data_IF_166007601123
#
_entry.id   IF_166007601123
#
_cell.length_a   1.000
_cell.length_b   1.000
_cell.length_c   1.000
_cell.angle_alpha   90.00
_cell.angle_beta   90.00
_cell.angle_gamma   90.00
#
_symmetry.space_group_name_H-M   'P 1'
#
loop_
_entity.id
_entity.type
_entity.pdbx_description
1 polymer ?
#
# COMPACT_ATOMS: atom_id res chain seq x y z
N UNK A 1 -25.92 11.38 19.97
CA UNK A 1 -26.27 11.55 18.33
C UNK A 1 -24.82 11.20 17.41
N UNK A 2 -24.71 10.54 16.86
CA UNK A 2 -23.73 10.45 16.32
C UNK A 2 -23.08 11.85 15.63
N UNK A 3 -21.90 12.03 16.11
CA UNK A 3 -21.26 13.36 15.88
C UNK A 3 -20.46 13.20 15.08
N UNK A 4 -19.42 14.19 14.33
CA UNK A 4 -18.51 13.90 13.37
C UNK A 4 -17.26 13.16 14.03
N UNK A 5 -16.96 13.66 15.33
CA UNK A 5 -16.17 12.89 16.50
C UNK A 5 -16.69 11.63 16.83
N UNK A 6 -17.61 11.05 16.84
CA UNK A 6 -17.68 9.60 16.89
C UNK A 6 -17.31 8.59 15.28
N UNK A 7 -17.14 9.49 14.53
CA UNK A 7 -17.10 8.78 13.31
C UNK A 7 -15.68 9.46 13.21
N UNK A 8 -14.82 10.08 13.60
CA UNK A 8 -12.90 9.88 13.81
C UNK A 8 -12.90 8.83 14.73
N UNK A 9 -13.55 8.97 16.39
CA UNK A 9 -12.87 7.87 17.23
C UNK A 9 -12.90 6.57 16.78
N UNK A 10 -13.91 6.70 15.64
CA UNK A 10 -13.98 4.74 15.05
C UNK A 10 -12.97 4.56 14.21
N UNK A 11 -12.21 5.55 13.35
CA UNK A 11 -11.49 5.46 12.12
C UNK A 11 -10.40 5.04 12.63
N UNK A 12 -9.94 6.09 14.18
CA UNK A 12 -8.46 5.58 15.04
C UNK A 12 -8.72 4.71 15.66
N UNK A 13 -9.74 4.16 15.89
CA UNK A 13 -9.87 2.92 16.76
C UNK A 13 -9.74 1.70 15.32
N UNK A 14 -10.24 1.99 14.33
CA UNK A 14 -9.95 0.91 13.04
C UNK A 14 -8.41 0.76 12.75
N UNK A 15 -7.49 2.09 12.99
CA UNK A 15 -6.12 2.02 12.40
C UNK A 15 -5.70 1.48 13.17
N UNK A 16 -6.02 1.48 15.00
CA UNK A 16 -5.42 0.64 16.06
C UNK A 16 -5.34 -1.10 15.45
N UNK A 17 -6.28 -1.45 15.30
CA UNK A 17 -6.65 -2.76 14.32
C UNK A 17 -5.98 -3.11 13.69
N UNK A 18 -5.33 -2.43 12.68
CA UNK A 18 -4.50 -2.19 11.53
C UNK A 18 -3.31 -2.25 11.64
N UNK A 19 -2.61 -1.46 12.84
CA UNK A 19 -1.26 -2.13 13.92
C UNK A 19 -0.89 -2.94 14.48
N UNK A 20 -2.31 -3.76 15.00
CA UNK A 20 -2.44 -4.94 15.56
C UNK A 20 -2.40 -6.04 14.77
N UNK A 21 -2.04 -6.08 13.57
CA UNK A 21 -2.47 -7.02 12.12
C UNK A 21 -4.07 -7.43 12.30
N UNK A 22 -4.59 -6.97 13.37
CA UNK A 22 -5.92 -7.70 13.02
C UNK A 22 -7.39 -7.12 12.12
N UNK A 23 -6.87 -7.17 10.77
CA UNK A 23 -7.52 -7.22 9.76
C UNK A 23 -8.67 -7.22 9.69
N UNK A 24 -9.16 -8.40 10.21
CA UNK A 24 -10.64 -8.63 10.02
C UNK A 24 -11.39 -7.87 10.83
N UNK A 25 -11.15 -7.52 12.16
CA UNK A 25 -11.88 -6.59 13.10
C UNK A 25 -11.79 -5.13 12.37
N UNK A 26 -10.54 -4.56 11.68
CA UNK A 26 -10.30 -3.39 11.22
C UNK A 26 -11.10 -3.43 10.46
N UNK A 27 -11.57 -4.29 9.04
CA UNK A 27 -12.59 -3.90 8.39
C UNK A 27 -13.78 -3.85 8.80
N UNK A 28 -14.68 -4.29 9.60
CA UNK A 28 -15.61 -4.63 10.54
C UNK A 28 -15.94 -3.43 10.74
N UNK A 29 -15.09 -2.41 11.73
CA UNK A 29 -15.08 -1.13 12.18
C UNK A 29 -14.72 -0.02 11.26
N UNK A 30 -14.07 -0.28 9.96
CA UNK A 30 -14.55 0.41 8.96
C UNK A 30 -15.97 0.70 7.87
N UNK A 31 -16.15 -0.89 7.82
CA UNK A 31 -17.68 -0.93 7.45
C UNK A 31 -18.95 -0.24 8.17
N UNK A 32 -18.57 -0.51 9.59
CA UNK A 32 -19.32 0.14 10.11
C UNK A 32 -19.64 1.89 10.87
N UNK A 33 -18.16 2.52 10.27
CA UNK A 33 -18.24 3.50 10.13
C UNK A 33 -18.59 4.23 8.89
N UNK A 34 -19.17 3.66 8.06
CA UNK A 34 -19.46 3.74 6.28
C UNK A 34 -20.88 3.88 6.79
N UNK A 35 -21.43 3.36 7.23
CA UNK A 35 -23.23 3.52 7.85
C UNK A 35 -23.46 4.44 8.71
N UNK A 36 -22.16 4.59 9.77
CA UNK A 36 -22.24 5.81 10.26
C UNK A 36 -22.20 7.33 9.69
N UNK A 37 -21.38 7.64 8.34
CA UNK A 37 -21.71 8.58 8.21
C UNK A 37 -22.88 8.52 6.62
N UNK A 38 -23.29 7.54 6.87
CA UNK A 38 -24.60 7.70 5.53
C UNK A 38 -25.76 8.04 6.86
N UNK A 39 -25.85 7.51 7.87
CA UNK A 39 -26.72 8.31 9.02
C UNK A 39 -26.94 9.70 9.25
N UNK A 40 -25.35 9.90 9.07
CA UNK A 40 -24.75 11.40 9.71
C UNK A 40 -25.54 12.12 8.34
N UNK A 41 -25.10 12.02 7.14
CA UNK A 41 -25.64 12.39 6.16
C UNK A 41 -27.39 12.59 6.25
N UNK A 42 -27.66 11.21 6.23
CA UNK A 42 -29.42 11.57 6.52
C UNK A 42 -30.10 12.27 7.63
N UNK A 43 -29.49 12.38 8.51
CA UNK A 43 -30.14 13.25 9.81
C UNK A 43 -29.51 14.58 9.56
N UNK A 44 -28.86 14.80 8.14
CA UNK A 44 -28.22 16.36 8.13
C UNK A 44 -27.79 16.76 7.03
N UNK A 45 -29.72 16.98 6.30
CA UNK A 45 -30.43 17.57 5.22
C UNK A 45 -29.50 18.98 4.57
N UNK A 46 -28.99 19.94 6.06
CA UNK A 46 -28.32 20.92 5.45
C UNK A 46 -27.22 21.11 4.88
N UNK A 47 -26.63 19.40 4.59
CA UNK A 47 -25.00 19.52 3.78
C UNK A 47 -25.45 19.41 2.30
N UNK A 48 -26.48 19.05 1.89
CA UNK A 48 -27.04 19.69 0.62
C UNK A 48 -26.68 20.96 -0.20
N UNK A 49 -26.70 21.79 0.58
CA UNK A 49 -26.75 23.15 0.58
C UNK A 49 -25.17 23.59 0.32
N UNK A 50 -24.42 23.18 1.22
CA UNK A 50 -22.97 23.17 1.11
C UNK A 50 -21.87 22.61 0.72
N UNK A 51 -21.99 22.71 -1.12
CA UNK A 51 -20.88 21.68 -1.94
C UNK A 51 -19.71 21.44 -1.18
N UNK A 52 -18.69 21.96 -0.07
CA UNK A 52 -17.93 21.57 -0.04
C UNK A 52 -17.98 20.51 1.23
N UNK A 53 -18.96 21.03 2.21
CA UNK A 53 -18.76 19.72 3.05
C UNK A 53 -19.63 18.33 2.69
N UNK A 54 -20.54 18.47 1.49
CA UNK A 54 -21.25 17.25 0.46
C UNK A 54 -19.20 16.56 -0.11
N UNK A 55 -18.92 17.45 -0.76
CA UNK A 55 -17.40 16.54 -1.07
C UNK A 55 -16.37 16.11 -0.45
N UNK A 56 -16.56 16.77 1.19
CA UNK A 56 -15.36 16.45 2.22
C UNK A 56 -16.12 14.93 2.52
N UNK A 57 -17.66 14.77 2.56
CA UNK A 57 -18.23 13.60 3.17
C UNK A 57 -17.58 12.85 1.80
N UNK A 58 -17.96 12.74 0.93
CA UNK A 58 -17.63 11.83 -0.35
C UNK A 58 -16.57 11.73 -0.49
N UNK A 59 -15.40 12.31 -0.44
CA UNK A 59 -13.95 11.92 -0.14
C UNK A 59 -13.44 11.46 0.74
N UNK A 60 -14.26 11.30 2.15
CA UNK A 60 -13.72 10.93 3.48
C UNK A 60 -14.51 8.74 2.93
N UNK A 61 -16.27 8.86 2.31
CA UNK A 61 -16.27 7.79 2.38
C UNK A 61 -15.39 6.52 1.41
N UNK A 62 -14.55 7.90 0.03
CA UNK A 62 -14.11 6.77 -1.11
C UNK A 62 -12.65 6.25 -0.37
N UNK A 63 -12.18 6.94 0.35
CA UNK A 63 -10.59 6.97 1.51
C UNK A 63 -10.92 5.62 2.36
N UNK A 64 -12.11 5.74 2.77
CA UNK A 64 -12.65 4.60 4.10
C UNK A 64 -12.26 3.12 2.84
N UNK A 65 -13.65 3.43 1.64
CA UNK A 65 -13.70 2.30 0.79
C UNK A 65 -12.64 1.77 0.52
N UNK A 66 -11.78 2.37 0.24
CA UNK A 66 -10.46 2.27 -0.73
C UNK A 66 -9.84 1.40 0.65
N UNK A 67 -9.57 1.74 1.64
CA UNK A 67 -8.92 1.35 2.97
C UNK A 67 -9.59 0.00 3.08
N UNK A 68 -10.86 -0.63 2.79
CA UNK A 68 -11.45 -1.16 3.27
C UNK A 68 -10.83 -2.39 2.37
N UNK A 69 -10.64 -1.64 1.18
CA UNK A 69 -10.55 -3.08 -0.04
C UNK A 69 -8.84 -3.45 0.36
N UNK A 70 -8.16 -2.19 0.10
CA UNK A 70 -6.64 -2.60 0.53
C UNK A 70 -5.86 -3.25 1.90
N UNK A 71 -7.30 -3.69 3.40
CA UNK A 71 -7.06 -4.60 4.00
C UNK A 71 -7.82 -5.45 3.85
N UNK A 72 -9.20 -5.81 2.86
CA UNK A 72 -9.13 -7.39 2.80
C UNK A 72 -7.92 -8.44 1.78
N UNK A 73 -7.28 -7.51 0.86
CA UNK A 73 -5.82 -7.83 0.25
C UNK A 73 -5.13 -8.14 1.22
N UNK A 74 -4.55 -7.51 2.00
CA UNK A 74 -3.70 -7.73 3.43
C UNK A 74 -4.39 -9.44 4.22
N UNK A 75 -5.58 -9.31 4.24
CA UNK A 75 -6.11 -10.47 4.95
C UNK A 75 -5.97 -11.63 4.14
N UNK A 76 -6.46 -11.45 3.04
CA UNK A 76 -6.18 -12.67 1.87
C UNK A 76 -4.65 -13.44 2.12
N UNK A 77 -3.78 -12.31 1.71
CA UNK A 77 -2.29 -12.33 1.66
C UNK A 77 -1.78 -13.18 2.99
N UNK A 78 -2.89 -12.83 4.37
CA UNK A 78 -2.13 -13.39 5.53
C UNK A 78 -2.63 -14.71 6.04
N UNK A 79 -4.08 -14.58 5.42
CA UNK A 79 -4.59 -16.22 5.32
C UNK A 79 -3.84 -17.39 4.64
N UNK A 80 -3.42 -17.15 3.82
CA UNK A 80 -2.53 -18.01 2.53
C UNK A 80 -1.06 -18.32 3.37
N UNK A 81 -1.05 -20.06 3.38
CA UNK A 81 -0.06 -20.19 4.25
C UNK A 81 1.35 -20.08 3.17
N UNK A 82 2.30 -19.32 4.17
CA UNK A 82 3.20 -18.97 3.51
C UNK A 82 4.06 -20.65 3.64
N UNK A 83 3.99 -21.05 2.31
CA UNK A 83 5.41 -22.05 1.82
C UNK A 83 6.77 -21.86 2.35
N UNK A 84 7.34 -22.30 2.96
CA UNK A 84 9.09 -22.27 3.50
C UNK A 84 9.78 -21.54 2.68
N UNK A 85 10.80 -20.51 3.34
CA UNK A 85 11.74 -19.84 2.20
C UNK A 85 13.04 -21.00 2.08
N UNK A 86 12.55 -21.76 0.55
CA UNK A 86 14.06 -22.36 -0.25
C UNK A 86 13.37 -21.15 -1.80
N UNK A 87 14.12 -20.87 -2.20
CA UNK A 87 14.55 -20.46 -3.30
C UNK A 87 13.98 -18.98 -3.58
N UNK A 88 14.97 -18.11 -3.68
CA UNK A 88 14.98 -16.67 -4.28
C UNK A 88 13.75 -16.76 -5.52
N UNK A 89 12.46 -16.97 -5.73
CA UNK A 89 11.69 -17.04 -6.73
C UNK A 89 11.03 -15.67 -6.64
N UNK A 90 10.88 -14.55 -7.93
CA UNK A 90 10.62 -13.65 -7.81
C UNK A 90 9.20 -13.30 -7.20
N UNK A 91 9.37 -12.12 -6.51
CA UNK A 91 8.20 -11.26 -5.67
C UNK A 91 7.19 -10.85 -7.07
N UNK A 92 6.58 -12.37 -7.26
CA UNK A 92 4.76 -12.06 -8.00
C UNK A 92 4.35 -10.85 -7.81
N UNK A 93 4.43 -9.51 -7.46
CA UNK A 93 3.32 -8.23 -7.84
C UNK A 93 1.97 -8.96 -8.64
N UNK A 94 0.80 -8.19 -7.29
CA UNK A 94 -0.23 -8.17 -8.14
C UNK A 94 -0.85 -7.99 -9.06
N UNK A 95 -1.47 -9.31 -9.97
CA UNK A 95 -1.93 -9.25 -11.36
C UNK A 95 -2.65 -8.13 -11.72
N UNK A 96 -2.00 -7.61 -11.89
CA UNK A 96 -2.61 -6.50 -13.02
C UNK A 96 -2.78 -7.93 -14.80
N UNK A 97 -3.66 -7.90 -15.01
CA UNK A 97 -3.60 -8.67 -16.17
C UNK A 97 -2.53 -8.53 -17.33
N UNK A 98 -1.77 -9.60 -16.75
CA UNK A 98 -0.39 -9.97 -18.16
C UNK A 98 -0.89 -9.63 -19.58
N UNK A 99 -1.72 -8.97 -19.98
CA UNK A 99 -1.60 -8.95 -21.78
C UNK A 99 -0.39 -8.68 -21.89
N UNK A 100 0.15 -9.74 -22.67
CA UNK A 100 1.58 -9.37 -23.77
C UNK A 100 1.42 -8.10 -24.23
N UNK A 101 2.90 -7.43 -23.73
CA UNK A 101 2.70 -6.00 -24.15
C UNK A 101 2.20 -5.73 -25.34
N UNK A 102 2.47 -6.62 -26.73
CA UNK A 102 1.81 -6.94 -27.43
C UNK A 102 -0.04 -7.18 -27.35
N UNK A 103 -0.06 -7.54 -26.92
CA UNK A 103 -1.85 -7.48 -26.83
C UNK A 103 -1.88 -5.84 -26.50
N UNK A 104 -1.17 -5.52 -25.10
CA UNK A 104 -1.55 -3.94 -25.19
C UNK A 104 -1.32 -3.31 -26.34
N UNK A 105 -0.37 -3.62 -27.55
CA UNK A 105 -0.53 -2.46 -28.40
C UNK A 105 -1.99 -2.82 -29.53
N UNK A 106 -2.43 -4.46 -29.21
CA UNK A 106 -2.91 -4.68 -29.92
C UNK A 106 -4.62 -3.57 -29.82
N UNK A 107 -4.90 -3.84 -28.47
CA UNK A 107 -5.71 -3.44 -27.50
C UNK A 107 -6.00 -1.79 -27.99
N UNK A 108 -4.81 -0.75 -28.11
CA UNK A 108 -4.59 0.59 -28.60
C UNK A 108 -4.84 0.78 -30.10
N UNK A 109 -4.36 -0.20 -30.82
CA UNK A 109 -4.60 0.25 -32.11
C UNK A 109 -6.60 -0.06 -32.26
N UNK A 110 -6.85 -1.29 -31.71
CA UNK A 110 -8.17 -1.63 -31.87
C UNK A 110 -9.39 -0.23 -31.40
N UNK A 111 -8.45 0.14 -30.43
CA UNK A 111 -9.32 1.32 -29.52
C UNK A 111 -8.99 2.57 -30.51
N UNK A 112 -7.73 2.94 -31.40
CA UNK A 112 -7.70 3.82 -32.51
C UNK A 112 -8.82 3.53 -33.61
N UNK A 113 -8.45 2.66 -34.32
CA UNK A 113 -9.69 2.02 -35.26
C UNK A 113 -10.94 2.33 -35.41
N UNK A 114 -11.61 2.44 -34.07
CA UNK A 114 -12.85 2.16 -33.25
C UNK A 114 -13.19 3.62 -32.83
N UNK A 115 -12.18 4.66 -33.39
CA UNK A 115 -12.59 6.16 -32.72
C UNK A 115 -11.92 7.36 -33.74
N UNK A 116 -11.59 6.64 -34.78
CA UNK A 116 -10.78 7.36 -35.65
C UNK A 116 -11.85 7.26 -36.83
N UNK A 117 -12.40 8.28 -37.43
CA UNK A 117 -12.79 8.69 -38.86
C UNK A 117 -11.57 9.61 -39.74
N UNK A 118 -11.06 8.79 -40.28
CA UNK A 118 -10.04 8.85 -41.35
C UNK A 118 -10.26 10.04 -42.59
N UNK A 119 -10.00 11.35 -42.36
CA UNK A 119 -9.51 12.29 -43.61
C UNK A 119 -9.55 11.67 -45.10
N UNK A 120 -10.20 12.01 -46.14
CA UNK A 120 -10.14 11.47 -47.89
C UNK A 120 -8.58 10.94 -47.65
N UNK A 121 -7.48 10.39 -48.26
CA UNK A 121 -6.11 10.22 -48.96
C UNK A 121 -5.01 9.97 -47.68
N UNK A 122 -5.56 9.84 -46.29
CA UNK A 122 -4.56 9.19 -45.06
C UNK A 122 -4.47 7.70 -45.25
N UNK A 123 -3.29 6.97 -45.05
CA UNK A 123 -3.53 5.66 -45.15
C UNK A 123 -3.62 5.27 -43.73
N UNK A 124 -4.32 4.55 -43.66
CA UNK A 124 -4.44 3.68 -42.20
C UNK A 124 -3.55 3.02 -41.24
N UNK A 125 -2.88 2.40 -42.49
CA UNK A 125 -1.63 1.82 -42.27
C UNK A 125 -0.36 2.22 -41.75
N UNK A 126 -0.04 3.77 -42.24
CA UNK A 126 0.90 4.46 -41.52
C UNK A 126 0.64 5.28 -40.26
N UNK A 127 -0.61 5.58 -39.65
CA UNK A 127 -1.26 5.69 -38.72
C UNK A 127 -0.97 4.71 -37.57
N UNK A 128 -1.43 3.57 -37.89
CA UNK A 128 -1.13 2.18 -37.16
C UNK A 128 0.00 2.08 -36.69
N UNK A 129 1.31 1.72 -37.95
CA UNK A 129 2.46 1.27 -37.75
C UNK A 129 2.82 2.74 -36.95
N UNK A 130 3.23 4.02 -37.32
CA UNK A 130 3.08 4.95 -36.12
C UNK A 130 2.84 4.57 -34.59
N UNK A 131 2.15 4.58 -34.40
CA UNK A 131 0.96 4.72 -33.04
C UNK A 131 1.46 2.84 -32.12
N UNK A 132 1.88 2.06 -33.13
CA UNK A 132 2.16 1.12 -32.66
C UNK A 132 3.73 1.01 -31.98
N UNK A 133 4.37 1.84 -32.88
CA UNK A 133 5.49 1.87 -32.84
C UNK A 133 5.93 3.03 -31.15
N UNK A 134 5.31 4.44 -30.65
CA UNK A 134 5.60 5.11 -29.72
C UNK A 134 4.75 4.29 -28.73
N UNK A 135 3.84 3.31 -29.15
CA UNK A 135 2.97 1.83 -27.77
C UNK A 135 4.17 1.49 -27.51
N UNK A 136 4.93 0.89 -28.63
CA UNK A 136 6.20 -0.21 -28.18
C UNK A 136 7.34 0.66 -27.26
N UNK A 137 7.97 1.88 -27.77
CA UNK A 137 8.67 2.96 -27.15
C UNK A 137 8.44 3.46 -25.83
N UNK A 138 7.19 3.47 -25.22
CA UNK A 138 6.81 4.16 -24.22
C UNK A 138 6.64 2.95 -23.04
N UNK A 139 5.79 1.55 -23.51
CA UNK A 139 6.36 0.30 -22.67
C UNK A 139 7.73 0.24 -22.46
N UNK A 140 8.16 0.19 -23.16
CA UNK A 140 10.26 0.41 -22.91
C UNK A 140 10.66 0.96 -21.76
N UNK A 141 10.01 2.23 -22.10
CA UNK A 141 10.12 3.21 -21.09
C UNK A 141 9.98 3.22 -19.59
N UNK A 142 8.51 2.41 -19.73
CA UNK A 142 8.03 2.54 -18.55
C UNK A 142 8.64 1.15 -17.80
N UNK A 143 9.13 -0.23 -18.47
CA UNK A 143 10.11 -0.99 -17.62
C UNK A 143 11.18 -0.36 -17.57
N UNK A 144 11.77 0.52 -17.96
CA UNK A 144 13.09 0.90 -18.00
C UNK A 144 13.02 1.74 -15.89
N UNK A 145 11.90 2.65 -16.07
CA UNK A 145 11.40 3.22 -14.96
C UNK A 145 11.30 2.24 -13.51
N UNK A 146 10.13 1.74 -13.95
CA UNK A 146 10.00 0.21 -13.41
C UNK A 146 11.12 -0.53 -12.67
N UNK A 147 12.60 -0.80 -13.42
CA UNK A 147 13.33 -1.44 -13.15
C UNK A 147 14.58 -0.88 -12.39
N UNK A 148 14.33 0.93 -12.77
CA UNK A 148 15.10 1.81 -11.83
C UNK A 148 14.84 2.01 -10.51
N UNK A 149 13.08 2.11 -10.16
CA UNK A 149 12.69 2.24 -8.60
C UNK A 149 12.90 0.66 -7.88
N UNK A 150 13.14 -0.48 -8.64
CA UNK A 150 12.88 -1.38 -7.91
C UNK A 150 14.48 -1.75 -7.58
N UNK A 151 15.75 -1.08 -8.26
CA UNK A 151 16.97 -1.27 -7.54
C UNK A 151 16.95 0.12 -6.58
N UNK A 152 16.60 1.05 -6.22
CA UNK A 152 16.59 2.11 -5.82
C UNK A 152 15.52 1.45 -4.23
N UNK A 153 14.72 0.51 -4.64
CA UNK A 153 14.07 -0.13 -3.14
C UNK A 153 15.08 -0.83 -2.73
N UNK A 154 15.76 -1.72 -3.37
CA UNK A 154 16.82 -2.70 -2.92
C UNK A 154 18.10 -2.22 -2.50
N UNK A 155 18.48 -1.34 -2.97
CA UNK A 155 19.45 -0.46 -2.44
C UNK A 155 19.02 0.29 -0.76
N UNK A 156 18.17 0.85 -0.56
CA UNK A 156 17.30 1.39 0.47
C UNK A 156 16.88 0.45 1.24
N UNK A 157 17.18 -1.18 1.32
CA UNK A 157 16.30 -2.34 2.09
C UNK A 157 17.22 -2.53 2.63
N UNK A 158 18.97 -2.60 1.63
CA UNK A 158 20.19 -3.01 1.94
C UNK A 158 20.83 -1.87 3.17
N UNK A 159 20.69 -0.93 2.75
CA UNK A 159 21.01 -0.14 4.07
C UNK A 159 20.64 -0.43 5.05
N UNK A 160 19.09 -0.15 5.17
CA UNK A 160 18.18 -0.15 6.62
C UNK A 160 19.08 -1.44 7.39
N UNK A 161 18.78 -2.54 6.59
CA UNK A 161 19.77 -4.02 7.09
C UNK A 161 20.73 -3.94 7.81
N UNK A 162 21.80 -3.05 7.04
CA UNK A 162 23.07 -2.61 7.41
C UNK A 162 22.91 -1.93 8.77
N UNK A 163 22.14 -0.73 8.77
CA UNK A 163 21.95 -0.18 10.02
C UNK A 163 21.51 -1.41 11.20
N UNK A 164 20.38 -1.70 10.71
CA UNK A 164 19.68 -2.59 11.67
C UNK A 164 20.60 -3.48 12.45
N UNK A 165 21.60 -4.21 11.23
CA UNK A 165 22.35 -4.96 12.43
C UNK A 165 24.17 -4.19 12.82
N UNK A 166 23.77 -2.71 12.93
CA UNK A 166 25.01 -2.31 13.95
C UNK A 166 23.97 -1.95 14.87
N UNK A 167 22.80 -1.29 15.30
CA UNK A 167 22.74 -1.27 16.10
C UNK A 167 21.97 -2.54 16.75
N UNK A 168 22.04 -3.39 16.54
CA UNK A 168 21.05 -4.64 16.81
C UNK A 168 22.76 -5.29 17.52
N UNK A 169 24.16 -4.53 16.96
CA UNK A 169 25.48 -5.25 17.69
C UNK A 169 25.48 -4.40 18.82
N UNK A 170 25.36 -2.60 18.61
CA UNK A 170 25.21 -1.84 19.51
C UNK A 170 24.79 -2.23 20.97
N UNK A 171 23.51 -2.82 20.95
CA UNK A 171 22.03 -3.19 21.94
C UNK A 171 22.78 -4.16 22.22
N UNK A 172 23.40 -4.91 21.83
CA UNK A 172 24.38 -6.43 22.55
C UNK A 172 25.36 -5.99 23.21
N UNK A 173 26.20 -5.07 22.95
CA UNK A 173 27.41 -4.75 24.07
C UNK A 173 27.14 -3.66 24.70
N UNK A 174 25.78 -3.05 24.68
CA UNK A 174 25.19 -2.61 26.26
C UNK A 174 24.61 -3.55 27.01
N UNK A 175 24.00 -4.54 26.76
CA UNK A 175 23.60 -5.54 28.18
C UNK A 175 24.55 -6.10 28.31
N UNK A 176 26.08 -6.85 27.74
CA UNK A 176 26.44 -7.22 27.94
C UNK A 176 27.33 -6.43 29.36
N UNK A 177 27.56 -4.66 28.77
CA UNK A 177 27.89 -3.81 30.25
C UNK A 177 27.15 -3.93 31.27
N UNK A 178 25.93 -3.54 31.21
CA UNK A 178 24.89 -3.52 32.15
C UNK A 178 24.98 -4.91 32.88
N UNK A 179 24.66 -6.48 32.32
CA UNK A 179 25.23 -7.41 33.03
C UNK A 179 26.49 -7.33 34.22
N UNK A 180 27.32 -7.01 33.09
CA UNK A 180 28.85 -7.06 33.85
C UNK A 180 28.38 -5.76 35.28
N UNK A 181 28.18 -5.14 35.08
CA UNK A 181 27.93 -3.86 36.21
C UNK A 181 27.14 -4.33 37.21
N UNK A 182 25.57 -4.91 37.04
CA UNK A 182 25.29 -5.74 37.82
C UNK A 182 25.45 -6.97 38.76
N UNK A 183 26.67 -7.83 37.84
CA UNK A 183 26.92 -8.30 38.00
C UNK A 183 28.09 -7.91 39.27
N UNK A 184 28.65 -6.84 39.07
CA UNK A 184 29.50 -6.69 40.13
C UNK A 184 29.53 -6.00 41.22
N UNK A 185 27.78 -5.22 41.02
CA UNK A 185 27.28 -4.52 42.05
C UNK A 185 27.06 -5.86 43.07
N UNK A 186 26.56 -7.29 42.48
CA UNK A 186 26.34 -8.35 43.44
C UNK A 186 26.98 -8.42 44.01
N UNK A 187 28.59 -9.08 43.60
CA UNK A 187 29.46 -9.41 44.17
C UNK A 187 30.50 -8.16 45.31
N UNK A 188 30.04 -6.97 45.39
CA UNK A 188 30.31 -6.16 46.03
C UNK A 188 29.23 -5.87 47.52
N UNK A 189 28.01 -6.28 47.33
CA UNK A 189 27.09 -6.53 47.89
C UNK A 189 27.16 -7.90 49.12
N UNK A 190 27.58 -9.26 48.46
CA UNK A 190 27.78 -10.21 49.00
C UNK A 190 29.02 -10.04 50.02
N UNK A 191 30.05 -9.36 49.46
CA UNK A 191 31.99 -8.98 50.19
C UNK A 191 31.43 -8.13 51.29
N UNK A 192 30.72 -7.31 51.61
CA UNK A 192 30.07 -6.68 52.07
C UNK A 192 29.11 -7.57 53.68
N UNK A 193 28.34 -8.01 53.07
CA UNK A 193 27.53 -9.26 54.29
C UNK A 193 28.27 -10.71 54.87
N UNK A 194 29.48 -10.28 54.20
CA UNK A 194 30.27 -11.58 54.81
C UNK A 194 31.14 -10.49 56.14
#
# INVERSE_FOLDING_TARGET
MPELKDIYELIANAELKVREHNFEESINVYLETVKLIEEFESKNKGFDQVEDVKTAIELLKIDIESKVWELQQLNLRAKTPAAKPDNVAAVKNPMTTTESPQTFVENVLNLVRSKTELKPGASVHDLETGIAAETTQLLRGLSWVDQQRSKEYEARIEELCTENKQLTTQIHKLKERWDSLVESARQKRNQQND
#
